data_IF_935818870327
#
_entry.id   IF_935818870327
#
_cell.length_a   1.000
_cell.length_b   1.000
_cell.length_c   1.000
_cell.angle_alpha   90.00
_cell.angle_beta   90.00
_cell.angle_gamma   90.00
#
_symmetry.space_group_name_H-M   'P 1'
#
loop_
_entity.id
_entity.type
_entity.pdbx_description
1 polymer ?
#
# COMPACT_ATOMS: atom_id res chain seq x y z
N UNK A 1 1.95 -0.29 -21.50
CA UNK A 1 1.76 -0.78 -19.93
C UNK A 1 2.48 -0.29 -18.81
N UNK A 2 2.39 0.55 -17.86
CA UNK A 2 3.06 1.04 -16.96
C UNK A 2 4.02 -0.25 -16.18
N UNK A 3 5.33 0.10 -16.51
CA UNK A 3 5.98 -1.40 -15.88
C UNK A 3 6.28 -0.29 -14.34
N UNK A 4 5.54 -1.49 -13.45
CA UNK A 4 6.19 -1.03 -11.81
C UNK A 4 7.19 -2.11 -11.30
N UNK A 5 8.11 -1.40 -10.63
CA UNK A 5 9.45 -2.23 -9.88
C UNK A 5 8.83 -3.23 -8.62
N UNK A 6 8.08 -2.87 -7.77
CA UNK A 6 7.55 -3.10 -6.72
C UNK A 6 5.69 -3.15 -6.67
N UNK A 7 5.20 -3.99 -5.98
CA UNK A 7 3.67 -4.30 -5.70
C UNK A 7 2.95 -3.36 -5.32
N UNK A 8 4.16 -2.16 -4.00
CA UNK A 8 3.91 -1.17 -3.15
C UNK A 8 3.92 0.09 -4.07
N UNK A 9 4.59 0.10 -5.17
CA UNK A 9 4.35 0.97 -6.65
C UNK A 9 3.30 0.95 -6.82
N UNK A 10 2.43 -0.36 -7.38
CA UNK A 10 1.77 -1.22 -8.21
C UNK A 10 -0.01 -0.37 -7.52
N UNK A 11 0.18 -0.77 -5.85
CA UNK A 11 -0.60 -0.27 -4.80
C UNK A 11 -0.92 1.12 -4.72
N UNK A 12 -0.16 1.52 -4.75
CA UNK A 12 -0.29 3.62 -4.78
C UNK A 12 -0.38 4.01 -6.41
N UNK A 13 -0.64 3.49 -6.95
CA UNK A 13 -0.48 3.98 -8.29
C UNK A 13 -2.50 3.17 -8.79
N UNK A 14 -2.74 2.61 -8.12
CA UNK A 14 -3.91 2.05 -8.13
C UNK A 14 -4.61 2.49 -7.00
N UNK A 15 -4.62 3.03 -6.06
CA UNK A 15 -5.32 3.69 -5.31
C UNK A 15 -5.48 4.97 -5.78
N UNK A 16 -4.51 5.75 -6.41
CA UNK A 16 -4.39 7.02 -6.88
C UNK A 16 -5.42 7.19 -8.04
N UNK A 17 -5.45 6.02 -9.14
CA UNK A 17 -6.51 6.50 -10.32
C UNK A 17 -7.40 5.56 -9.42
N UNK A 18 -8.13 5.15 -8.54
CA UNK A 18 -9.59 5.16 -8.29
C UNK A 18 -9.83 6.14 -7.42
N UNK A 19 -8.97 7.03 -6.80
CA UNK A 19 -9.55 8.25 -6.21
C UNK A 19 -9.74 9.32 -6.80
N UNK A 20 -8.87 9.17 -8.38
CA UNK A 20 -8.99 10.30 -9.40
C UNK A 20 -10.35 10.08 -10.16
N UNK A 21 -10.09 8.68 -10.15
CA UNK A 21 -11.78 8.19 -11.16
C UNK A 21 -13.38 8.64 -10.06
N UNK A 22 -12.98 8.37 -9.12
CA UNK A 22 -14.17 8.88 -8.44
C UNK A 22 -14.53 10.30 -8.18
N UNK A 23 -13.04 10.97 -8.19
CA UNK A 23 -13.25 12.71 -7.91
C UNK A 23 -13.78 13.16 -8.91
N UNK A 24 -13.33 12.72 -10.46
CA UNK A 24 -13.76 12.74 -11.74
C UNK A 24 -15.31 12.76 -12.00
N UNK A 25 -15.76 11.47 -11.25
CA UNK A 25 -16.93 11.05 -11.26
C UNK A 25 -18.09 11.74 -10.56
N UNK A 26 -17.01 12.88 -9.60
CA UNK A 26 -17.88 13.71 -8.56
C UNK A 26 -18.51 12.83 -7.48
N UNK A 27 -18.27 11.38 -7.63
CA UNK A 27 -18.81 10.37 -6.85
C UNK A 27 -17.79 9.95 -5.14
N UNK A 28 -16.73 10.71 -5.07
CA UNK A 28 -15.49 10.38 -4.12
C UNK A 28 -15.78 9.68 -2.60
N UNK A 29 -16.87 10.81 -2.26
CA UNK A 29 -17.53 10.92 -0.65
C UNK A 29 -18.47 9.61 -0.58
N UNK A 30 -18.78 9.06 -1.69
CA UNK A 30 -20.06 8.19 -1.55
C UNK A 30 -19.16 6.72 -1.74
N UNK A 31 -18.11 7.01 -2.60
CA UNK A 31 -17.22 4.94 -3.02
C UNK A 31 -16.14 5.12 -1.89
N UNK A 32 -15.23 6.14 -1.64
CA UNK A 32 -13.84 6.01 -1.04
C UNK A 32 -13.97 4.81 -0.17
N UNK A 33 -14.87 4.27 0.60
CA UNK A 33 -15.21 3.49 1.62
C UNK A 33 -14.71 1.98 0.37
N UNK A 34 -15.60 1.83 -0.17
CA UNK A 34 -15.11 0.33 -0.97
C UNK A 34 -14.11 0.56 -1.76
N UNK A 35 -13.09 1.37 -1.90
CA UNK A 35 -11.78 1.34 -2.86
C UNK A 35 -11.11 0.33 -2.22
N UNK A 36 -10.64 0.37 -0.96
CA UNK A 36 -10.15 -0.39 -0.45
C UNK A 36 -10.47 -2.44 -0.85
N UNK A 37 -11.55 -2.76 -0.66
CA UNK A 37 -12.34 -4.15 -1.22
C UNK A 37 -12.32 -4.25 -2.48
N UNK A 38 -12.45 -3.23 -3.23
CA UNK A 38 -12.21 -2.84 -4.84
C UNK A 38 -10.93 -3.45 -5.44
N UNK A 39 -9.55 -2.85 -4.81
CA UNK A 39 -8.65 -3.38 -4.79
C UNK A 39 -8.08 -4.66 -4.48
N UNK A 40 -8.28 -4.90 -3.06
CA UNK A 40 -7.99 -6.32 -2.55
C UNK A 40 -9.34 -7.27 -1.84
N UNK A 41 -10.06 -7.70 -3.14
CA UNK A 41 -11.76 -8.02 -2.79
C UNK A 41 -11.41 -9.72 -1.42
N UNK A 42 -9.76 -10.19 -2.00
CA UNK A 42 -9.79 -11.60 -1.34
C UNK A 42 -10.54 -12.35 -1.90
N UNK A 43 -10.39 -13.93 -1.59
CA UNK A 43 -10.00 -14.01 -0.15
C UNK A 43 -8.68 -14.16 0.44
N UNK A 44 -7.66 -14.54 -1.04
CA UNK A 44 -6.13 -14.79 -0.34
C UNK A 44 -5.74 -13.32 -0.28
N UNK A 45 -4.68 -12.83 1.01
CA UNK A 45 -3.58 -12.06 0.60
C UNK A 45 -2.80 -11.87 -0.43
N UNK A 46 -2.03 -11.06 -0.73
CA UNK A 46 -1.04 -10.79 -1.78
C UNK A 46 0.02 -10.70 -1.68
N UNK A 47 0.24 -9.79 -0.56
CA UNK A 47 1.16 -9.56 0.13
C UNK A 47 1.68 -9.21 1.83
N UNK A 48 0.47 -9.49 2.23
CA UNK A 48 0.56 -9.08 3.93
C UNK A 48 0.24 -10.80 4.42
N UNK A 49 0.08 -10.77 5.47
CA UNK A 49 -0.20 -11.95 6.47
C UNK A 49 -1.82 -11.91 6.13
N UNK A 50 -2.75 -11.31 5.90
CA UNK A 50 -4.08 -11.62 6.04
C UNK A 50 -4.69 -10.76 5.09
N UNK A 51 -6.14 -10.42 4.74
CA UNK A 51 -7.51 -9.89 3.70
C UNK A 51 -7.18 -8.70 4.60
N UNK A 52 -7.34 -8.77 5.55
CA UNK A 52 -7.82 -7.64 6.64
C UNK A 52 -6.69 -6.24 7.31
N UNK A 53 -5.32 -6.99 6.95
CA UNK A 53 -4.12 -6.07 7.23
C UNK A 53 -4.20 -4.98 5.50
N UNK A 54 -4.17 -5.92 4.28
CA UNK A 54 -4.41 -5.53 2.76
C UNK A 54 -5.20 -4.33 3.08
N UNK A 55 -6.26 -4.36 3.21
CA UNK A 55 -7.59 -3.52 3.44
C UNK A 55 -7.75 -2.67 4.00
N UNK A 56 -6.68 -2.67 5.52
CA UNK A 56 -6.30 -1.53 6.58
C UNK A 56 -5.15 -0.60 6.25
N UNK A 57 -4.40 -1.29 5.09
CA UNK A 57 -3.19 -0.32 5.09
C UNK A 57 -3.45 0.33 3.36
N UNK A 58 -4.43 -0.22 3.25
CA UNK A 58 -5.73 0.30 1.74
C UNK A 58 -6.37 1.65 1.82
N UNK A 59 -6.58 1.38 3.51
CA UNK A 59 -7.93 2.25 3.95
C UNK A 59 -6.83 3.61 4.23
N UNK A 60 -5.65 3.39 4.70
CA UNK A 60 -4.96 4.46 5.44
C UNK A 60 -3.92 5.63 3.80
N UNK A 61 -4.21 3.99 3.04
CA UNK A 61 -3.44 5.23 1.90
C UNK A 61 -4.33 5.85 0.90
N UNK A 62 -5.94 5.32 1.11
CA UNK A 62 -6.46 6.24 0.89
C UNK A 62 -7.34 7.68 1.41
N UNK A 63 -7.01 7.36 3.00
CA UNK A 63 -7.29 8.74 3.72
C UNK A 63 -6.27 9.68 3.53
N UNK A 64 -5.01 9.03 3.17
CA UNK A 64 -3.25 9.98 2.89
C UNK A 64 -3.57 10.66 1.73
N UNK A 65 -4.37 9.90 0.72
CA UNK A 65 -4.54 10.03 -0.44
C UNK A 65 -5.40 11.26 -0.85
N UNK A 66 -6.28 11.67 -0.04
CA UNK A 66 -7.34 12.61 0.50
C UNK A 66 -6.86 13.65 1.31
N UNK A 67 -5.48 13.86 1.71
CA UNK A 67 -4.78 14.71 2.77
C UNK A 67 -5.74 15.06 3.98
N UNK A 68 -6.62 13.49 4.90
CA UNK A 68 -6.95 13.56 6.01
C UNK A 68 -6.04 13.46 6.84
N UNK A 69 -6.22 14.15 7.63
CA UNK A 69 -5.32 14.44 8.97
C UNK A 69 -3.78 14.56 8.43
N UNK A 70 -3.43 15.47 7.57
CA UNK A 70 -2.37 16.16 7.23
C UNK A 70 -1.76 16.81 8.25
N UNK A 71 -0.18 16.32 8.60
CA UNK A 71 0.65 16.56 9.73
C UNK A 71 0.82 17.98 9.26
N UNK A 72 1.01 18.94 8.08
CA UNK A 72 1.73 19.89 7.92
C UNK A 72 3.26 19.08 7.32
N UNK A 73 2.97 17.76 7.38
CA UNK A 73 4.43 17.09 6.92
C UNK A 73 4.75 16.47 5.46
N UNK A 74 5.99 17.09 4.33
CA UNK A 74 6.07 16.39 3.42
C UNK A 74 5.78 14.97 3.84
N UNK A 75 6.21 14.41 4.46
CA UNK A 75 6.20 13.16 4.19
C UNK A 75 5.42 12.73 5.95
N UNK A 76 4.78 11.17 5.64
CA UNK A 76 3.30 10.71 6.21
C UNK A 76 4.08 9.48 6.63
N UNK A 77 3.59 8.79 8.14
CA UNK A 77 3.74 7.49 8.22
C UNK A 77 2.66 7.10 8.10
N UNK A 78 2.68 5.29 7.84
CA UNK A 78 1.02 4.47 7.77
C UNK A 78 1.56 3.50 9.08
N UNK A 79 1.19 3.46 10.15
CA UNK A 79 1.71 2.43 11.08
C UNK A 79 1.89 0.82 10.98
N UNK A 80 0.20 1.00 10.63
CA UNK A 80 0.06 -0.52 10.38
C UNK A 80 0.50 -1.02 8.89
N UNK A 81 1.23 -0.35 8.29
CA UNK A 81 1.86 -1.26 7.43
C UNK A 81 2.77 -1.64 7.92
N UNK A 82 3.85 -1.02 9.18
CA UNK A 82 4.93 -1.70 9.39
C UNK A 82 4.69 -3.18 9.73
N UNK A 83 5.56 -4.36 9.44
CA UNK A 83 5.76 -5.91 9.38
C UNK A 83 6.34 -6.09 10.84
N UNK A 84 7.21 -5.19 11.57
CA UNK A 84 8.06 -4.76 12.30
C UNK A 84 9.47 -5.87 11.88
N UNK A 85 10.65 -5.58 12.63
CA UNK A 85 11.81 -6.01 12.26
C UNK A 85 12.10 -7.62 13.08
N UNK A 86 12.31 -8.28 12.24
CA UNK A 86 12.26 -9.62 12.73
C UNK A 86 13.41 -9.37 14.23
N UNK A 87 13.54 -9.79 15.39
CA UNK A 87 14.24 -9.72 16.06
C UNK A 87 15.93 -10.41 16.40
N UNK A 88 15.88 -11.03 15.07
CA UNK A 88 17.54 -11.56 14.74
C UNK A 88 17.34 -11.65 13.42
N UNK A 89 19.22 -11.52 13.60
CA UNK A 89 19.36 -11.27 11.96
C UNK A 89 19.16 -11.84 10.90
N UNK A 90 19.19 -10.91 9.45
CA UNK A 90 18.44 -11.81 7.98
C UNK A 90 19.44 -12.83 7.39
N UNK A 91 18.97 -13.28 7.24
CA UNK A 91 19.60 -14.52 6.36
C UNK A 91 18.14 -14.36 4.94
N UNK A 92 19.62 -13.82 3.87
CA UNK A 92 19.20 -13.37 2.69
C UNK A 92 18.72 -14.44 1.65
N UNK A 93 17.33 -14.71 2.07
CA UNK A 93 16.96 -15.90 1.22
C UNK A 93 16.16 -15.19 -0.18
N UNK A 94 15.48 -16.50 -1.19
CA UNK A 94 14.81 -15.64 -2.51
C UNK A 94 13.48 -14.77 -2.41
N UNK A 95 13.52 -14.86 -1.02
CA UNK A 95 11.77 -13.64 -0.30
C UNK A 95 12.21 -12.49 -0.44
N UNK A 96 12.42 -11.72 -1.18
CA UNK A 96 12.29 -10.64 -1.25
C UNK A 96 10.53 -10.17 -1.68
N UNK A 97 10.74 -9.08 -0.25
CA UNK A 97 9.43 -8.43 -0.18
C UNK A 97 9.04 -6.81 -0.87
N UNK A 98 10.24 -6.76 -1.68
CA UNK A 98 10.25 -4.90 -2.28
C UNK A 98 10.37 -3.89 -1.67
N UNK A 99 11.25 -3.48 -0.73
CA UNK A 99 11.02 -2.31 -0.13
C UNK A 99 11.17 -0.91 -0.70
N UNK A 100 10.77 -0.13 -0.55
CA UNK A 100 11.03 0.93 -1.51
C UNK A 100 13.11 2.15 -1.21
N UNK A 101 13.03 1.89 -0.29
CA UNK A 101 14.42 2.06 0.22
C UNK A 101 15.73 1.09 -0.02
N UNK A 102 15.47 0.32 0.18
CA UNK A 102 16.41 -0.75 0.09
C UNK A 102 16.29 -1.90 -0.60
N UNK A 103 16.34 -2.33 -1.96
CA UNK A 103 16.14 -3.95 -2.59
C UNK A 103 17.20 -4.57 -2.04
N UNK A 104 16.78 -5.73 -1.08
CA UNK A 104 17.49 -6.85 -0.79
C UNK A 104 17.92 -7.43 -2.03
N UNK A 105 19.76 -6.90 -1.98
CA UNK A 105 20.23 -7.40 -2.77
C UNK A 105 21.27 -8.75 -2.45
N UNK A 106 21.62 -10.06 -2.72
CA UNK A 106 22.88 -10.74 -2.17
C UNK A 106 24.21 -9.33 -2.76
N UNK A 107 24.76 -9.62 -1.82
CA UNK A 107 26.27 -8.95 -2.25
C UNK A 107 27.04 -10.51 -3.05
N UNK A 108 27.27 -9.99 -4.17
CA UNK A 108 28.45 -11.13 -4.79
C UNK A 108 29.37 -10.77 -4.34
#
# INVERSE_FOLDING_TARGET
>A
MRKFDTKVQYLKYRVLKELAGYAWEDCLLDRVISIPKTIAPGPTPTMRCCIYKEQAILTERVQKGMNKGYSGRIIEVIDIACDECPVGGYEVTNSCRGCLAHRCAAKM
#
